data_IF_380459032955
#
_entry.id   IF_380459032955
#
_cell.length_a   1.000
_cell.length_b   1.000
_cell.length_c   1.000
_cell.angle_alpha   90.00
_cell.angle_beta   90.00
_cell.angle_gamma   90.00
#
_symmetry.space_group_name_H-M   'P 1'
#
loop_
_entity.id
_entity.type
_entity.pdbx_description
1 polymer ?
#
# COMPACT_ATOMS: atom_id res chain seq x y z
N UNK A 1 17.20 32.26 -5.71
CA UNK A 1 17.02 31.39 -4.28
C UNK A 1 16.78 32.45 -3.63
N UNK A 2 15.67 32.55 -2.25
CA UNK A 2 14.81 32.96 -1.47
C UNK A 2 14.82 32.58 -0.15
N UNK A 3 14.16 33.65 0.48
CA UNK A 3 14.84 33.41 1.89
C UNK A 3 12.99 33.41 2.86
N UNK A 4 13.45 32.49 3.41
CA UNK A 4 11.88 32.32 4.75
C UNK A 4 11.98 32.34 5.80
N UNK A 5 11.22 32.16 6.89
CA UNK A 5 11.90 31.94 8.28
C UNK A 5 11.10 31.19 8.72
N UNK A 6 11.22 30.12 9.51
CA UNK A 6 10.55 29.46 10.34
C UNK A 6 10.00 29.70 11.66
N UNK A 7 10.63 30.72 12.17
CA UNK A 7 10.15 31.52 13.70
C UNK A 7 9.88 33.11 13.56
N UNK A 8 9.28 33.72 13.96
CA UNK A 8 8.74 35.11 14.11
C UNK A 8 9.77 35.62 14.18
N UNK A 9 10.22 36.49 13.87
CA UNK A 9 11.64 37.76 14.24
C UNK A 9 11.35 38.00 15.68
N UNK A 10 12.09 37.95 16.04
CA UNK A 10 12.36 39.05 17.91
C UNK A 10 12.89 40.31 17.50
N UNK A 11 11.97 41.06 17.40
CA UNK A 11 12.29 42.19 17.33
C UNK A 11 12.91 43.18 16.14
N UNK A 12 12.69 42.78 14.94
CA UNK A 12 13.05 44.07 14.11
C UNK A 12 11.89 43.52 13.19
N UNK A 13 11.09 43.84 12.30
CA UNK A 13 10.49 43.73 11.41
C UNK A 13 9.07 43.09 11.77
N UNK A 14 7.89 43.54 12.21
CA UNK A 14 6.49 43.05 12.56
C UNK A 14 5.39 42.44 11.08
N UNK A 15 6.18 42.44 10.12
CA UNK A 15 5.59 41.98 8.94
C UNK A 15 6.34 40.97 7.91
N UNK A 16 7.44 40.09 8.62
CA UNK A 16 8.32 39.41 8.05
C UNK A 16 7.40 38.02 7.89
N UNK A 17 7.29 37.42 6.50
CA UNK A 17 6.53 35.86 7.19
C UNK A 17 7.30 35.19 7.62
N UNK A 18 6.59 34.08 8.05
CA UNK A 18 7.50 33.26 8.86
C UNK A 18 6.26 31.88 9.31
N UNK A 19 6.94 30.56 9.01
CA UNK A 19 6.29 29.68 9.02
C UNK A 19 6.62 28.46 10.27
N UNK A 20 6.31 28.31 10.89
CA UNK A 20 6.41 27.35 12.38
C UNK A 20 7.02 25.63 11.48
N UNK A 21 5.62 25.18 10.93
CA UNK A 21 5.61 24.16 10.19
C UNK A 21 7.07 23.68 9.29
N UNK A 22 8.08 24.41 8.99
CA UNK A 22 9.09 24.25 8.07
C UNK A 22 10.32 23.21 9.11
N UNK A 23 9.82 23.52 10.67
CA UNK A 23 10.56 22.86 11.48
C UNK A 23 10.36 21.60 11.41
N UNK A 24 9.37 21.31 10.94
CA UNK A 24 8.47 19.50 10.47
C UNK A 24 9.38 19.14 9.57
N UNK A 25 9.49 20.03 8.36
CA UNK A 25 10.18 19.10 6.83
C UNK A 25 11.46 18.63 7.13
N UNK A 26 11.96 17.38 6.51
CA UNK A 26 13.00 16.61 6.69
C UNK A 26 13.94 17.55 5.66
N UNK A 27 15.07 18.08 6.47
CA UNK A 27 16.01 18.76 5.44
C UNK A 27 16.69 17.62 4.10
N UNK A 28 17.05 18.61 3.27
CA UNK A 28 17.47 17.70 1.98
C UNK A 28 18.60 17.63 2.30
N UNK A 29 19.32 16.58 1.72
CA UNK A 29 20.27 15.91 1.20
C UNK A 29 21.56 17.20 0.60
N UNK A 30 22.43 17.66 1.43
CA UNK A 30 23.72 18.75 0.36
C UNK A 30 22.71 20.23 1.71
N UNK A 31 21.30 20.44 1.93
CA UNK A 31 21.18 21.75 2.59
C UNK A 31 21.52 22.17 3.86
N UNK A 32 22.05 23.56 3.58
CA UNK A 32 22.74 23.92 5.30
C UNK A 32 21.49 23.68 6.17
N UNK A 33 22.28 23.16 7.53
CA UNK A 33 21.19 22.95 8.35
C UNK A 33 20.18 24.49 8.76
N UNK A 34 19.47 24.40 9.35
CA UNK A 34 18.73 25.28 9.97
C UNK A 34 19.07 26.40 10.51
N UNK A 35 19.92 27.63 10.21
CA UNK A 35 20.65 28.22 10.92
C UNK A 35 19.58 30.06 11.00
N UNK A 36 19.72 29.87 12.82
CA UNK A 36 18.85 31.08 13.25
C UNK A 36 17.17 30.87 12.62
N UNK A 37 16.50 30.12 12.44
CA UNK A 37 15.42 30.08 11.94
C UNK A 37 14.99 30.04 10.19
N UNK A 38 15.97 30.73 9.76
CA UNK A 38 16.06 30.88 7.95
C UNK A 38 16.82 29.76 7.10
N UNK A 39 15.74 29.86 5.74
CA UNK A 39 15.64 28.46 5.03
C UNK A 39 15.59 29.19 3.59
N UNK A 40 16.75 28.72 2.74
CA UNK A 40 16.74 28.78 1.44
C UNK A 40 15.76 28.23 0.32
N UNK A 41 14.76 29.05 -0.24
CA UNK A 41 13.73 27.91 -1.36
C UNK A 41 14.03 28.44 -2.58
N UNK A 42 13.87 27.87 -3.51
CA UNK A 42 13.66 27.76 -5.11
C UNK A 42 12.12 29.00 -4.93
N UNK A 43 12.61 29.62 -6.01
CA UNK A 43 11.53 30.89 -6.49
C UNK A 43 9.87 30.18 -6.19
N UNK A 44 9.54 28.92 -6.42
CA UNK A 44 8.24 27.93 -6.86
C UNK A 44 7.68 28.30 -5.23
N UNK A 45 8.56 27.60 -4.67
CA UNK A 45 8.16 27.60 -3.18
C UNK A 45 7.98 28.64 -2.84
N UNK A 46 8.87 29.84 -2.64
CA UNK A 46 8.45 31.06 -2.27
C UNK A 46 7.25 31.69 -1.86
N UNK A 47 7.26 31.43 -3.78
CA UNK A 47 5.73 32.40 -4.00
C UNK A 47 4.78 31.30 -3.74
N UNK A 48 4.42 30.20 -3.12
CA UNK A 48 3.19 29.05 -2.63
C UNK A 48 3.52 29.82 -1.02
N UNK A 49 4.52 30.37 -0.37
CA UNK A 49 4.66 31.03 0.70
C UNK A 49 4.15 32.10 1.04
N UNK A 50 4.11 33.00 -0.44
CA UNK A 50 3.62 34.00 -0.24
C UNK A 50 2.48 34.47 -0.27
N UNK A 51 1.46 33.60 -1.14
CA UNK A 51 0.04 33.25 -1.08
C UNK A 51 -0.52 32.47 0.55
N UNK A 52 -0.14 31.46 0.99
CA UNK A 52 0.21 31.24 2.15
C UNK A 52 -0.26 32.41 3.41
N UNK A 53 0.50 33.65 3.65
CA UNK A 53 1.08 34.28 4.02
C UNK A 53 -0.38 35.60 3.45
N UNK A 54 -0.58 35.49 2.62
CA UNK A 54 -1.61 36.97 2.37
C UNK A 54 -2.61 35.73 2.90
N UNK A 55 -3.22 34.74 2.70
CA UNK A 55 -4.45 34.00 2.70
C UNK A 55 -4.57 34.30 4.50
N UNK A 56 -3.34 33.97 5.28
CA UNK A 56 -3.26 33.96 6.91
C UNK A 56 -3.36 35.43 6.98
N UNK A 57 -2.79 36.33 6.88
CA UNK A 57 -3.59 37.60 6.93
C UNK A 57 -4.49 38.44 6.55
N UNK A 58 -5.48 37.84 5.99
CA UNK A 58 -6.82 38.17 5.81
C UNK A 58 -8.23 37.08 6.09
N UNK A 59 -7.51 35.94 6.99
CA UNK A 59 -8.37 35.39 7.90
C UNK A 59 -7.81 34.67 9.10
N UNK A 60 -6.62 35.44 9.15
CA UNK A 60 -5.85 35.05 10.62
C UNK A 60 -5.90 33.71 11.02
N UNK A 61 -6.38 32.54 10.18
CA UNK A 61 -5.99 30.98 10.45
C UNK A 61 -5.00 30.62 11.07
N UNK A 62 -4.40 30.51 12.06
CA UNK A 62 -2.66 29.93 12.68
C UNK A 62 -2.39 28.63 11.51
N UNK A 63 -3.55 27.68 11.36
CA UNK A 63 -3.66 26.48 10.96
C UNK A 63 -2.72 26.56 9.58
N UNK A 64 -3.03 27.44 8.65
CA UNK A 64 -2.00 27.74 7.34
C UNK A 64 -0.79 28.20 7.45
N UNK A 65 -0.30 28.88 8.60
CA UNK A 65 1.03 29.15 8.53
C UNK A 65 1.79 28.07 9.90
N UNK A 66 1.03 27.18 10.38
CA UNK A 66 1.75 25.69 11.17
C UNK A 66 1.31 24.55 10.68
N UNK A 67 0.56 24.71 9.85
CA UNK A 67 0.08 23.33 9.17
C UNK A 67 1.00 22.90 8.34
N UNK A 68 1.65 21.92 8.05
CA UNK A 68 2.51 21.43 7.18
C UNK A 68 1.40 20.99 5.52
N UNK A 69 0.43 20.20 5.88
CA UNK A 69 -0.50 19.83 4.62
C UNK A 69 -0.99 21.42 4.42
N UNK A 70 -1.18 22.55 4.73
CA UNK A 70 -1.91 23.96 4.05
C UNK A 70 -0.63 24.12 2.60
N UNK A 71 0.85 23.76 2.73
CA UNK A 71 1.66 24.24 1.96
C UNK A 71 1.79 22.94 0.50
N UNK A 72 1.84 21.62 1.27
CA UNK A 72 1.83 20.49 0.47
C UNK A 72 0.51 20.87 -0.63
N UNK A 73 -0.99 20.94 -0.17
CA UNK A 73 -1.78 21.05 -1.37
C UNK A 73 -1.46 22.47 -2.09
N UNK A 74 -0.67 23.05 -1.95
CA UNK A 74 -0.59 23.94 -2.83
C UNK A 74 0.41 24.11 -3.85
N UNK A 75 1.25 23.38 -2.97
CA UNK A 75 2.81 22.94 -3.84
C UNK A 75 2.36 21.87 -4.71
N UNK A 76 2.02 20.79 -4.46
CA UNK A 76 1.46 19.44 -5.42
C UNK A 76 0.77 20.09 -6.08
N UNK A 77 -0.76 21.14 -6.06
CA UNK A 77 -1.22 21.22 -7.08
C UNK A 77 -0.41 22.35 -8.11
N UNK A 78 0.01 23.52 -7.85
CA UNK A 78 1.38 23.47 -8.44
C UNK A 78 2.56 22.86 -9.55
N UNK A 79 2.78 21.85 -9.29
CA UNK A 79 3.61 20.92 -9.30
C UNK A 79 2.84 20.04 -10.49
N UNK A 80 1.68 19.93 -10.53
CA UNK A 80 0.93 19.43 -11.17
C UNK A 80 0.28 20.19 -12.45
N UNK A 81 0.17 21.39 -12.31
CA UNK A 81 -0.01 22.32 -13.71
C UNK A 81 0.82 21.85 -14.63
N UNK A 82 2.13 22.11 -14.31
CA UNK A 82 2.88 21.45 -15.65
C UNK A 82 2.49 20.19 -16.68
N UNK A 83 1.51 19.12 -15.95
CA UNK A 83 0.87 18.23 -16.66
C UNK A 83 -0.56 18.27 -16.58
N UNK A 84 -1.50 18.60 -17.51
CA UNK A 84 -3.13 18.11 -17.06
C UNK A 84 -3.65 19.12 -16.43
N UNK A 85 -4.58 19.73 -16.70
CA UNK A 85 -5.88 20.69 -16.60
C UNK A 85 -6.75 20.07 -14.95
N UNK A 86 -7.30 20.88 -14.40
CA UNK A 86 -7.78 20.40 -13.09
C UNK A 86 -9.38 20.13 -13.24
N UNK A 87 -9.90 18.97 -13.35
CA UNK A 87 -11.36 19.04 -13.04
C UNK A 87 -11.95 19.30 -11.88
N UNK A 88 -12.48 20.48 -11.50
CA UNK A 88 -13.99 20.47 -10.90
C UNK A 88 -13.98 20.15 -9.51
N UNK A 89 -14.46 21.01 -8.93
CA UNK A 89 -14.60 20.67 -7.12
C UNK A 89 -15.93 19.85 -7.32
N UNK A 90 -15.85 18.86 -6.22
CA UNK A 90 -17.06 18.36 -5.44
C UNK A 90 -17.40 18.56 -3.80
N UNK A 91 -17.89 19.47 -3.71
CA UNK A 91 -18.73 19.50 -1.96
C UNK A 91 -19.65 18.44 -1.53
N UNK A 92 -18.72 17.57 -1.17
CA UNK A 92 -19.88 15.99 -0.39
C UNK A 92 -21.10 16.70 0.60
N UNK A 93 -21.78 16.56 0.49
CA UNK A 93 -22.84 16.65 1.58
C UNK A 93 -22.76 15.56 2.67
N UNK A 94 -22.65 15.48 4.47
CA UNK A 94 -22.42 14.77 5.39
C UNK A 94 -23.56 14.70 5.71
N UNK A 95 -24.27 13.15 5.31
CA UNK A 95 -25.39 12.63 6.16
C UNK A 95 -25.32 11.28 6.56
N UNK A 96 -25.26 11.26 8.07
CA UNK A 96 -25.66 10.76 9.06
C UNK A 96 -25.48 8.68 8.99
N UNK A 97 -24.97 8.37 10.01
CA UNK A 97 -24.55 7.62 10.97
C UNK A 97 -25.56 6.01 10.37
N UNK A 98 -24.32 5.03 10.56
CA UNK A 98 -25.11 3.63 10.41
C UNK A 98 -23.60 2.97 10.35
N UNK A 99 -23.55 2.56 11.78
CA UNK A 99 -22.30 1.56 11.81
C UNK A 99 -21.12 1.72 10.62
N UNK A 100 -20.14 2.58 11.61
CA UNK A 100 -19.08 3.58 10.82
C UNK A 100 -17.73 2.27 10.53
N UNK A 101 -18.33 1.25 9.18
CA UNK A 101 -17.14 1.19 8.59
C UNK A 101 -16.27 2.10 7.74
N UNK A 102 -15.18 2.19 8.14
CA UNK A 102 -13.97 3.32 7.38
C UNK A 102 -13.68 2.35 6.02
N UNK A 103 -13.43 3.19 5.16
CA UNK A 103 -12.84 2.83 3.98
C UNK A 103 -11.50 3.56 3.24
N UNK A 104 -10.95 2.74 2.64
CA UNK A 104 -9.58 3.14 2.62
C UNK A 104 -9.69 4.22 1.59
N UNK A 105 -8.69 5.01 1.66
CA UNK A 105 -8.37 6.37 1.00
C UNK A 105 -8.19 6.01 -0.64
N UNK A 106 -7.67 4.96 -0.56
CA UNK A 106 -7.30 5.08 -2.38
C UNK A 106 -8.13 4.71 -2.54
N UNK A 107 -8.52 2.75 -2.46
CA UNK A 107 -9.51 2.52 -3.25
C UNK A 107 -10.78 2.01 -2.84
N UNK A 108 -11.06 2.77 -1.74
CA UNK A 108 -12.56 3.14 -1.46
C UNK A 108 -13.24 1.25 -0.77
N UNK A 109 -12.48 0.21 -0.54
CA UNK A 109 -12.64 -0.89 0.69
C UNK A 109 -13.03 -0.42 1.63
N UNK A 110 -14.17 -1.36 2.18
CA UNK A 110 -14.61 -1.53 3.75
C UNK A 110 -13.49 -1.58 4.65
N UNK A 111 -13.17 -1.16 5.44
CA UNK A 111 -12.28 -1.58 6.64
C UNK A 111 -13.02 -2.03 7.92
N UNK A 112 -12.46 -3.29 8.06
CA UNK A 112 -13.07 -4.06 9.72
C UNK A 112 -12.51 -3.21 10.90
N UNK A 113 -12.83 -2.35 11.70
CA UNK A 113 -12.65 -2.03 12.93
C UNK A 113 -11.72 -2.98 13.61
N UNK A 114 -10.37 -2.14 13.71
CA UNK A 114 -9.06 -2.53 14.16
C UNK A 114 -8.36 -3.54 12.56
N UNK A 115 -8.79 -3.01 12.02
CA UNK A 115 -7.93 -4.26 10.47
C UNK A 115 -7.55 -2.64 9.74
N UNK A 116 -7.82 -1.84 9.68
CA UNK A 116 -7.35 -0.33 9.10
C UNK A 116 -5.77 -0.36 9.02
N UNK A 117 -4.95 0.12 8.24
CA UNK A 117 -3.54 0.87 7.88
C UNK A 117 -3.67 2.08 8.46
N UNK A 118 -2.70 2.87 8.89
CA UNK A 118 -2.38 4.66 8.75
C UNK A 118 -1.45 4.70 7.39
N UNK A 119 -1.54 5.53 6.94
CA UNK A 119 -0.70 6.25 6.34
C UNK A 119 -0.64 7.74 6.48
N UNK A 120 0.81 8.03 6.63
CA UNK A 120 1.06 9.39 6.98
C UNK A 120 1.68 10.60 5.59
N UNK A 121 0.94 11.49 5.58
CA UNK A 121 1.07 12.53 4.87
C UNK A 121 2.36 13.03 5.09
N UNK A 122 2.24 13.89 6.33
CA UNK A 122 3.37 14.80 6.65
C UNK A 122 4.39 13.42 7.46
N UNK A 123 5.53 14.34 7.56
CA UNK A 123 6.74 13.44 8.46
C UNK A 123 6.06 13.14 9.90
N UNK A 124 6.03 12.13 10.12
CA UNK A 124 6.27 11.82 12.00
C UNK A 124 7.00 12.22 12.64
N UNK A 125 7.10 13.07 13.39
CA UNK A 125 8.07 13.95 14.44
C UNK A 125 9.11 13.58 14.85
N UNK A 126 10.39 14.14 14.75
CA UNK A 126 11.86 14.11 15.04
C UNK A 126 12.31 13.03 14.92
N UNK A 127 13.53 13.19 14.10
CA UNK A 127 14.44 12.49 13.91
C UNK A 127 14.59 11.18 13.84
N UNK A 128 15.37 10.53 12.92
CA UNK A 128 16.14 9.18 13.17
C UNK A 128 15.62 8.30 11.78
N UNK A 129 14.45 7.88 11.98
CA UNK A 129 13.60 6.99 11.21
C UNK A 129 13.30 7.41 10.07
N UNK A 130 13.51 7.01 8.91
CA UNK A 130 13.09 7.12 7.28
C UNK A 130 11.73 6.58 7.56
N UNK A 131 10.74 6.89 8.18
CA UNK A 131 9.53 6.58 8.25
C UNK A 131 8.66 6.90 6.84
N UNK A 132 8.08 5.78 5.86
CA UNK A 132 7.26 6.75 4.94
C UNK A 132 6.12 7.78 5.32
N UNK A 133 6.35 8.43 4.30
CA UNK A 133 5.16 9.67 4.49
C UNK A 133 4.91 9.82 2.96
N UNK A 134 3.41 10.52 2.49
CA UNK A 134 3.00 10.51 1.47
C UNK A 134 2.45 11.94 1.09
N UNK A 135 2.93 13.01 0.89
CA UNK A 135 2.10 14.13 0.97
C UNK A 135 1.63 14.42 -0.65
N UNK A 136 1.39 13.74 -1.74
CA UNK A 136 0.46 13.33 -2.75
C UNK A 136 -1.15 13.02 -2.53
N UNK A 137 -0.80 12.40 -1.01
CA UNK A 137 -2.10 12.58 -0.61
C UNK A 137 -2.91 13.83 -0.47
N UNK A 138 -2.63 15.19 0.10
CA UNK A 138 -2.74 16.44 0.43
C UNK A 138 -3.63 16.68 -0.88
N UNK A 139 -3.37 16.54 -2.33
CA UNK A 139 -4.10 16.68 -3.32
C UNK A 139 -4.62 14.86 -3.74
N UNK A 140 -4.33 13.68 -3.99
CA UNK A 140 -5.76 13.07 -4.35
C UNK A 140 -6.52 12.59 -3.69
N UNK A 141 -7.63 13.10 -4.66
CA UNK A 141 -8.45 12.55 -4.35
C UNK A 141 -9.11 11.65 -3.60
N UNK A 142 -10.40 11.81 -2.16
CA UNK A 142 -10.12 10.59 -1.30
C UNK A 142 -11.39 9.52 -2.08
N UNK A 143 -11.52 8.63 -1.96
CA UNK A 143 -12.51 7.19 -2.25
C UNK A 143 -13.53 8.17 -1.95
N UNK A 144 -14.99 7.52 -2.15
CA UNK A 144 -16.29 7.74 -2.09
C UNK A 144 -16.36 7.34 -0.77
N UNK A 145 -16.85 8.05 0.10
CA UNK A 145 -17.02 7.97 1.79
C UNK A 145 -15.74 7.52 2.57
N UNK A 146 -14.79 7.84 1.69
CA UNK A 146 -13.68 8.11 2.75
C UNK A 146 -12.98 9.14 3.53
N UNK A 147 -12.31 9.20 4.62
CA UNK A 147 -12.69 10.80 5.53
C UNK A 147 -10.96 10.97 4.64
N UNK A 148 -10.99 12.64 4.79
CA UNK A 148 -9.55 13.36 4.20
C UNK A 148 -9.08 12.95 5.28
N UNK A 149 -7.44 13.22 5.11
CA UNK A 149 -6.65 13.52 5.94
C UNK A 149 -6.87 14.77 6.97
N UNK A 150 -6.84 14.42 7.99
CA UNK A 150 -7.41 14.99 9.30
C UNK A 150 -6.09 15.78 10.02
N UNK A 151 -6.38 16.76 10.39
CA UNK A 151 -5.25 17.85 11.78
C UNK A 151 -3.91 17.08 12.31
N UNK A 152 -3.88 15.42 12.44
CA UNK A 152 -2.99 14.69 12.27
C UNK A 152 -2.05 14.40 10.92
N UNK A 153 -2.84 14.37 10.08
CA UNK A 153 -2.06 14.13 8.79
C UNK A 153 -1.81 12.56 8.57
N UNK A 154 -2.64 12.08 9.18
CA UNK A 154 -3.21 10.65 8.86
C UNK A 154 -4.80 9.98 7.38
N UNK A 155 -4.39 8.80 7.20
CA UNK A 155 -5.62 8.37 6.36
C UNK A 155 -5.54 7.14 6.90
N UNK A 156 -6.65 6.55 6.52
CA UNK A 156 -7.03 5.28 6.89
C UNK A 156 -6.58 4.66 5.69
N UNK A 157 -6.11 3.07 4.85
CA UNK A 157 -6.01 2.39 4.02
C UNK A 157 -6.14 0.82 4.12
N UNK A 158 -6.48 -0.03 3.64
CA UNK A 158 -6.31 -1.12 3.39
C UNK A 158 -5.00 -1.88 3.13
N UNK A 159 -4.99 -3.04 4.02
CA UNK A 159 -3.91 -3.89 3.51
C UNK A 159 -2.89 -3.92 2.40
N UNK A 160 -3.45 -4.06 1.29
CA UNK A 160 -2.80 -3.91 0.13
C UNK A 160 -2.57 -2.34 -0.35
N UNK A 161 -3.29 -1.64 -0.16
CA UNK A 161 -2.86 -0.39 -0.67
C UNK A 161 -1.94 0.49 0.46
N UNK A 162 -1.65 -0.13 1.61
CA UNK A 162 -0.78 0.14 2.30
C UNK A 162 0.70 -0.78 2.14
N UNK A 163 1.13 -1.57 1.45
CA UNK A 163 1.99 -2.56 1.67
C UNK A 163 2.37 -2.06 -0.03
N UNK A 164 1.60 -1.56 -0.97
CA UNK A 164 2.20 -0.94 -2.08
C UNK A 164 2.63 0.33 -2.12
N UNK A 165 2.05 1.02 -1.30
CA UNK A 165 2.33 2.83 -0.92
C UNK A 165 4.20 2.86 -0.26
N UNK A 166 4.62 1.53 0.63
CA UNK A 166 5.83 1.39 1.28
C UNK A 166 6.74 0.67 0.22
N UNK A 167 6.17 -0.17 -0.07
CA UNK A 167 7.16 -0.94 -1.47
C UNK A 167 7.97 -0.01 -1.96
N UNK A 168 6.72 0.85 -2.94
CA UNK A 168 6.97 2.15 -3.87
C UNK A 168 7.80 3.33 -3.05
N UNK A 169 7.72 3.31 -1.55
CA UNK A 169 8.91 4.02 -0.77
C UNK A 169 9.98 3.88 -0.57
N UNK A 170 10.10 2.44 -0.56
CA UNK A 170 11.59 1.72 -0.23
C UNK A 170 12.25 1.23 -1.80
N UNK A 171 11.50 1.52 -2.95
CA UNK A 171 12.31 1.95 -4.21
C UNK A 171 13.07 3.11 -4.88
N UNK A 172 11.63 3.96 -3.98
CA UNK A 172 12.81 4.96 -4.26
C UNK A 172 13.75 5.76 -2.93
N UNK A 173 13.65 4.94 -2.12
CA UNK A 173 14.87 4.95 -0.73
C UNK A 173 16.34 3.97 -1.33
N UNK A 174 16.11 2.87 -2.15
CA UNK A 174 16.87 2.38 -2.96
C UNK A 174 17.56 3.33 -4.20
N UNK A 175 16.84 3.98 -4.95
CA UNK A 175 17.25 4.94 -6.23
C UNK A 175 17.74 5.64 -5.62
N UNK A 176 17.67 6.48 -4.48
CA UNK A 176 18.51 7.38 -4.36
C UNK A 176 19.51 7.28 -3.14
N UNK A 177 20.50 6.00 -3.07
CA UNK A 177 21.67 5.92 -2.62
C UNK A 177 22.46 4.55 -3.45
N UNK A 178 22.52 5.13 -4.84
CA UNK A 178 23.40 4.79 -5.24
C UNK A 178 25.00 4.75 -5.32
N UNK A 179 25.97 4.10 -5.39
CA UNK A 179 27.36 4.38 -4.94
C UNK A 179 27.71 5.44 -5.64
N UNK A 180 28.28 6.60 -4.24
CA UNK A 180 28.95 7.67 -4.39
C UNK A 180 30.29 6.82 -4.98
N UNK A 181 30.63 6.33 -5.81
CA UNK A 181 32.34 5.94 -6.61
C UNK A 181 32.75 7.56 -6.89
N UNK A 182 33.61 7.38 -6.90
CA UNK A 182 35.16 8.70 -7.10
C UNK A 182 35.26 8.78 -8.59
N UNK A 183 34.01 9.06 -9.07
CA UNK A 183 34.40 9.35 -10.54
C UNK A 183 35.62 9.92 -11.21
N UNK A 184 36.83 9.26 -10.83
CA UNK A 184 37.64 10.22 -12.11
C UNK A 184 37.35 10.02 -13.56
N UNK A 185 37.09 10.98 -14.34
CA UNK A 185 36.76 11.45 -15.31
C UNK A 185 36.20 10.21 -16.55
N UNK A 186 34.49 10.32 -16.60
CA UNK A 186 34.73 10.37 -18.49
C UNK A 186 33.09 10.79 -18.29
N UNK A 187 32.41 11.48 -19.34
CA UNK A 187 31.38 12.34 -19.31
C UNK A 187 30.35 11.39 -19.44
N UNK A 188 29.07 11.36 -18.68
CA UNK A 188 27.42 10.88 -18.86
C UNK A 188 26.85 11.93 -19.66
N UNK A 189 26.54 12.12 -21.01
CA UNK A 189 25.29 12.65 -21.32
C UNK A 189 24.21 12.02 -21.08
N UNK A 190 23.44 12.49 -20.21
CA UNK A 190 22.10 12.43 -19.44
C UNK A 190 21.79 12.51 -18.27
N UNK A 191 21.45 13.82 -18.10
CA UNK A 191 20.80 13.96 -16.93
C UNK A 191 20.66 13.23 -15.54
N UNK A 192 21.84 13.53 -14.47
CA UNK A 192 21.88 12.39 -13.41
C UNK A 192 20.58 12.97 -12.61
N UNK A 193 19.41 12.40 -13.05
CA UNK A 193 18.16 12.47 -12.03
C UNK A 193 18.81 12.02 -10.43
N UNK A 194 18.84 13.61 -10.03
CA UNK A 194 19.10 13.90 -8.61
C UNK A 194 17.84 13.51 -7.57
N UNK A 195 18.05 12.64 -6.42
CA UNK A 195 17.02 11.79 -5.95
C UNK A 195 15.95 13.02 -5.71
N UNK A 196 14.86 12.63 -6.04
CA UNK A 196 13.94 13.51 -5.42
C UNK A 196 13.34 13.71 -4.09
N UNK A 197 13.28 14.67 -3.58
CA UNK A 197 13.15 14.78 -1.88
C UNK A 197 11.69 14.02 -2.14
N UNK A 198 11.94 13.47 -0.92
CA UNK A 198 10.40 12.51 -0.08
C UNK A 198 9.51 13.64 -0.40
N UNK A 199 9.24 14.69 -0.07
CA UNK A 199 8.02 15.71 -0.84
C UNK A 199 7.49 15.71 -2.17
N UNK A 200 8.32 15.37 -3.48
CA UNK A 200 8.47 15.71 -4.65
C UNK A 200 7.67 14.08 -5.43
N UNK A 201 7.96 12.91 -4.54
CA UNK A 201 7.69 11.40 -5.06
C UNK A 201 6.33 11.61 -5.70
N UNK A 202 6.49 10.44 -6.65
CA UNK A 202 5.41 10.28 -7.20
C UNK A 202 5.30 8.81 -7.01
N UNK A 203 3.61 8.41 -6.71
CA UNK A 203 3.84 7.11 -6.30
C UNK A 203 2.58 6.45 -7.27
N UNK A 204 2.14 5.51 -7.49
CA UNK A 204 1.32 4.71 -8.60
C UNK A 204 0.05 4.35 -8.09
N UNK A 205 -1.13 4.72 -7.44
CA UNK A 205 -2.30 4.43 -7.00
C UNK A 205 -3.48 4.55 -7.63
N UNK A 206 -3.70 5.11 -8.99
CA UNK A 206 -4.24 5.12 -9.72
C UNK A 206 -4.83 3.50 -10.44
N UNK A 207 -4.41 2.40 -10.80
CA UNK A 207 -4.50 1.37 -11.18
C UNK A 207 -3.75 0.14 -10.54
N UNK A 208 -4.43 -0.92 -10.65
CA UNK A 208 -3.10 -2.23 -10.41
C UNK A 208 -3.58 -3.53 -11.87
N UNK A 209 -2.77 -4.34 -11.72
CA UNK A 209 -3.32 -5.10 -12.07
C UNK A 209 -3.88 -6.61 -11.67
N UNK A 210 -4.82 -6.37 -12.27
CA UNK A 210 -5.67 -8.15 -11.15
C UNK A 210 -5.07 -9.18 -11.09
N UNK A 211 -4.72 -10.04 -10.17
CA UNK A 211 -3.60 -11.11 -10.24
C UNK A 211 -4.49 -12.35 -11.31
N UNK A 212 -5.56 -12.35 -10.96
CA UNK A 212 -6.47 -13.76 -11.86
C UNK A 212 -6.43 -13.20 -13.49
N UNK A 213 -7.34 -12.29 -13.56
CA UNK A 213 -7.28 -12.22 -15.10
C UNK A 213 -6.46 -11.74 -15.50
N UNK A 214 -5.12 -10.99 -14.87
CA UNK A 214 -3.97 -9.98 -15.44
C UNK A 214 -4.17 -8.29 -16.21
N UNK A 215 -5.57 -7.86 -16.42
CA UNK A 215 -5.90 -7.06 -17.07
C UNK A 215 -5.63 -5.99 -15.59
N UNK A 216 -5.00 -4.67 -16.41
CA UNK A 216 -4.89 -3.72 -15.70
C UNK A 216 -6.32 -2.69 -15.35
N UNK A 217 -6.72 -2.62 -14.13
CA UNK A 217 -8.27 -2.14 -13.68
C UNK A 217 -7.59 -1.04 -13.06
N UNK A 218 -9.02 -0.03 -12.81
CA UNK A 218 -8.86 1.15 -11.57
C UNK A 218 -8.74 0.54 -10.33
N UNK A 219 -7.91 1.10 -9.56
CA UNK A 219 -7.79 0.59 -8.37
C UNK A 219 -8.69 1.33 -7.06
N UNK A 220 -9.37 2.57 -7.82
CA UNK A 220 -10.57 3.17 -6.72
C UNK A 220 -12.21 2.25 -7.53
N UNK A 221 -12.79 1.56 -6.39
CA UNK A 221 -14.06 0.52 -6.63
C UNK A 221 -13.74 -0.60 -7.53
N UNK A 222 -12.74 -0.88 -7.84
CA UNK A 222 -12.58 -1.92 -8.68
C UNK A 222 -11.74 -3.35 -7.77
N UNK A 223 -10.72 -2.54 -6.78
CA UNK A 223 -9.77 -3.21 -5.97
C UNK A 223 -10.15 -4.11 -5.01
N UNK A 224 -10.33 -5.05 -4.97
CA UNK A 224 -10.90 -6.39 -4.27
C UNK A 224 -9.58 -7.30 -3.23
N UNK A 225 -9.49 -7.25 -2.48
CA UNK A 225 -8.91 -8.06 -1.49
C UNK A 225 -9.38 -9.93 -1.56
N UNK A 226 -8.62 -10.48 -1.56
CA UNK A 226 -8.80 -11.87 -1.65
C UNK A 226 -8.37 -12.99 -0.90
N UNK A 227 -7.98 -13.34 -0.09
CA UNK A 227 -7.10 -14.05 1.48
C UNK A 227 -7.30 -15.34 0.72
N UNK A 228 -5.73 -16.12 0.95
CA UNK A 228 -5.84 -17.33 0.15
C UNK A 228 -5.07 -18.14 0.92
N UNK A 229 -4.86 -19.93 1.28
CA UNK A 229 -3.82 -20.22 1.58
C UNK A 229 -2.40 -20.09 0.96
N UNK A 230 -1.23 -20.12 1.65
CA UNK A 230 0.25 -19.61 0.83
C UNK A 230 0.29 -20.99 0.29
N UNK A 231 0.14 -21.49 -0.68
CA UNK A 231 0.06 -22.16 -1.82
C UNK A 231 1.44 -21.72 -2.40
N UNK A 232 2.41 -22.76 -2.96
CA UNK A 232 3.26 -22.51 -3.90
C UNK A 232 2.84 -21.68 -4.94
N UNK A 233 1.78 -22.57 -6.04
CA UNK A 233 1.42 -22.18 -7.05
C UNK A 233 0.68 -20.39 -7.04
N UNK A 234 0.53 -19.28 -5.88
CA UNK A 234 0.30 -18.31 -6.00
C UNK A 234 1.66 -17.51 -5.48
N UNK A 235 2.88 -17.97 -4.95
CA UNK A 235 4.38 -17.41 -4.54
C UNK A 235 5.04 -17.07 -5.68
N UNK A 236 4.62 -18.40 -6.30
CA UNK A 236 6.03 -18.45 -7.86
C UNK A 236 5.01 -18.11 -8.73
N UNK A 237 3.67 -17.53 -9.03
CA UNK A 237 2.67 -17.24 -10.07
C UNK A 237 3.83 -15.99 -11.00
N UNK A 238 3.52 -16.26 -12.22
CA UNK A 238 4.18 -14.64 -12.61
C UNK A 238 3.51 -13.42 -12.31
N UNK A 239 4.55 -12.14 -12.19
CA UNK A 239 3.70 -11.74 -11.14
C UNK A 239 4.01 -9.75 -12.30
N UNK A 240 2.77 -9.52 -12.65
CA UNK A 240 3.25 -7.94 -13.22
C UNK A 240 3.86 -6.75 -12.29
N UNK A 241 4.85 -5.34 -12.93
CA UNK A 241 4.83 -4.67 -11.81
C UNK A 241 3.89 -3.53 -11.36
N UNK A 242 2.61 -4.10 -11.62
CA UNK A 242 1.58 -3.19 -10.72
C UNK A 242 0.82 -4.75 -10.06
N UNK A 243 0.90 -5.95 -9.81
CA UNK A 243 -0.07 -6.76 -9.06
C UNK A 243 0.23 -6.50 -7.72
N UNK A 244 -0.79 -6.74 -6.87
CA UNK A 244 -0.64 -6.60 -5.63
C UNK A 244 -0.68 -7.84 -4.59
N UNK A 245 0.26 -7.71 -4.03
CA UNK A 245 0.30 -9.10 -3.01
C UNK A 245 1.01 -8.45 -1.61
N UNK A 246 0.34 -9.00 -0.92
CA UNK A 246 0.80 -9.26 -0.04
C UNK A 246 0.96 -10.79 1.30
N UNK A 247 2.12 -10.81 2.06
CA UNK A 247 2.48 -12.22 2.44
C UNK A 247 2.48 -12.53 3.88
N UNK A 248 1.94 -13.03 4.81
CA UNK A 248 2.18 -12.76 6.22
C UNK A 248 2.67 -13.78 6.80
N UNK A 249 2.64 -14.84 6.07
CA UNK A 249 3.46 -16.21 6.39
C UNK A 249 2.88 -17.20 6.51
N UNK A 250 1.49 -17.13 6.41
CA UNK A 250 0.40 -17.81 6.77
C UNK A 250 -0.75 -17.87 5.83
N UNK A 251 -1.00 -17.05 5.44
CA UNK A 251 -2.01 -16.41 4.30
C UNK A 251 -1.20 -15.46 3.30
N UNK A 252 -1.91 -15.47 2.47
CA UNK A 252 -1.82 -14.39 0.62
C UNK A 252 -3.20 -13.90 1.06
N UNK A 253 -2.60 -12.31 0.72
CA UNK A 253 -4.25 -11.54 0.33
C UNK A 253 -3.32 -10.90 -1.08
N UNK A 254 -4.42 -11.05 -1.88
CA UNK A 254 -4.41 -11.00 -3.54
C UNK A 254 -4.86 -9.57 -3.76
N UNK A 255 -4.70 -8.88 -4.44
CA UNK A 255 -5.39 -8.00 -5.34
C UNK A 255 -6.27 -9.00 -6.31
N UNK A 256 -7.30 -8.62 -6.86
CA UNK A 256 -8.23 -9.01 -7.47
C UNK A 256 -9.18 -7.64 -8.42
N UNK A 257 -10.00 -7.89 -9.07
CA UNK A 257 -10.70 -7.27 -9.81
C UNK A 257 -12.39 -7.94 -9.02
N UNK A 258 -13.56 -6.97 -9.31
CA UNK A 258 -14.11 -7.60 -8.35
C UNK A 258 -15.35 -8.79 -9.05
N UNK A 259 -14.59 -8.66 -10.56
CA UNK A 259 -15.35 -10.13 -11.22
C UNK A 259 -14.79 -11.47 -10.32
N UNK A 260 -13.35 -11.09 -10.39
CA UNK A 260 -12.43 -12.56 -10.41
C UNK A 260 -12.59 -12.75 -8.45
N UNK A 261 -12.68 -11.58 -7.73
CA UNK A 261 -13.29 -11.94 -6.08
C UNK A 261 -14.83 -12.81 -6.52
N UNK A 262 -16.20 -12.25 -7.36
CA UNK A 262 -16.52 -13.30 -7.05
C UNK A 262 -16.54 -14.86 -7.33
N UNK A 263 -15.78 -14.89 -8.27
CA UNK A 263 -15.69 -15.94 -8.68
C UNK A 263 -14.76 -16.66 -8.14
N UNK A 264 -13.75 -16.44 -7.42
CA UNK A 264 -13.32 -17.35 -6.16
C UNK A 264 -14.15 -17.69 -5.02
N UNK A 265 -15.21 -16.34 -4.57
CA UNK A 265 -15.80 -16.77 -3.23
C UNK A 265 -17.13 -17.61 -4.24
N UNK A 266 -17.61 -17.97 -5.46
CA UNK A 266 -17.88 -18.96 -5.61
C UNK A 266 -18.03 -20.58 -5.76
N UNK A 267 -16.17 -20.48 -6.11
CA UNK A 267 -15.69 -22.11 -6.17
C UNK A 267 -15.18 -22.13 -4.49
N UNK A 268 -15.08 -21.20 -3.88
CA UNK A 268 -14.81 -21.56 -2.12
C UNK A 268 -16.51 -21.79 -1.47
N UNK A 269 -17.30 -20.91 -1.82
CA UNK A 269 -19.03 -21.97 -1.34
C UNK A 269 -18.99 -23.20 -1.63
N UNK A 270 -18.82 -23.56 -3.31
CA UNK A 270 -18.84 -24.88 -3.89
C UNK A 270 -17.90 -26.44 -2.88
N UNK A 271 -16.89 -25.65 -2.59
CA UNK A 271 -15.94 -26.43 -1.82
C UNK A 271 -16.54 -26.97 -0.47
N UNK A 272 -16.86 -25.70 0.40
CA UNK A 272 -17.60 -25.89 1.54
C UNK A 272 -18.73 -26.61 1.45
N UNK A 273 -19.94 -26.33 0.84
CA UNK A 273 -20.66 -27.35 0.27
C UNK A 273 -20.06 -28.82 0.44
N UNK A 274 -19.10 -28.68 -0.45
CA UNK A 274 -18.47 -30.61 -1.12
C UNK A 274 -18.25 -31.47 0.61
N UNK A 275 -17.78 -30.29 1.18
CA UNK A 275 -16.82 -30.93 2.25
C UNK A 275 -18.18 -31.18 3.95
N UNK A 276 -18.93 -30.52 3.29
CA UNK A 276 -19.94 -30.59 4.15
C UNK A 276 -21.11 -31.85 4.39
N UNK A 277 -21.36 -32.17 3.00
CA UNK A 277 -22.17 -33.22 2.41
C UNK A 277 -21.41 -34.44 2.74
N UNK A 278 -19.86 -34.38 2.62
CA UNK A 278 -18.80 -35.63 2.73
C UNK A 278 -18.44 -36.19 3.94
N UNK A 279 -19.27 -35.47 4.79
CA UNK A 279 -19.44 -36.21 6.75
C UNK A 279 -20.42 -36.61 6.83
N UNK A 280 -21.19 -36.56 6.02
CA UNK A 280 -22.82 -37.21 6.55
C UNK A 280 -23.23 -38.26 6.32
N UNK A 281 -22.56 -39.53 5.27
CA UNK A 281 -22.69 -40.45 5.04
C UNK A 281 -21.60 -41.64 5.25
N UNK A 282 -21.20 -41.70 6.49
CA UNK A 282 -20.49 -42.86 7.35
C UNK A 282 -20.49 -43.64 8.21
N UNK A 283 -21.62 -43.22 8.38
CA UNK A 283 -22.52 -43.83 9.81
C UNK A 283 -23.38 -44.96 9.79
N UNK A 284 -23.72 -45.48 8.89
CA UNK A 284 -24.82 -46.59 8.65
C UNK A 284 -24.92 -47.98 7.97
N UNK A 285 -23.37 -48.33 7.80
CA UNK A 285 -23.53 -49.56 7.59
C UNK A 285 -22.34 -50.83 8.01
N UNK A 286 -22.74 -50.99 9.00
CA UNK A 286 -22.37 -52.07 9.73
C UNK A 286 -22.93 -53.02 11.04
N UNK A 287 -23.91 -53.30 11.06
CA UNK A 287 -23.97 -54.16 12.40
C UNK A 287 -25.00 -55.68 11.46
N UNK A 288 -23.89 -56.36 11.63
CA UNK A 288 -23.69 -57.93 10.88
C UNK A 288 -25.12 -58.58 12.07
N UNK A 289 -25.54 -59.92 11.85
CA UNK A 289 -26.07 -59.91 12.98
C UNK A 289 -25.23 -61.54 12.89
N UNK A 290 -24.60 -61.81 14.00
CA UNK A 290 -23.80 -63.29 14.87
C UNK A 290 -24.35 -64.45 14.63
N UNK A 291 -24.26 -65.71 13.98
CA UNK A 291 -24.73 -66.72 14.48
C UNK A 291 -23.97 -68.04 14.08
N UNK A 292 -23.17 -68.86 15.10
CA UNK A 292 -22.88 -70.40 15.33
C UNK A 292 -21.93 -70.75 14.55
N UNK A 293 -20.78 -70.96 15.49
CA UNK A 293 -20.21 -72.11 15.51
C UNK A 293 -20.15 -73.64 15.84
N UNK A 294 -19.34 -74.48 15.99
CA UNK A 294 -18.21 -74.60 15.67
C UNK A 294 -17.46 -76.10 15.32
N UNK A 295 -16.22 -76.54 14.88
CA UNK A 295 -15.51 -77.40 15.24
C UNK A 295 -14.85 -78.09 14.25
N UNK A 296 -13.42 -78.14 13.74
CA UNK A 296 -12.34 -78.86 14.03
C UNK A 296 -12.02 -79.62 12.34
N UNK A 297 -10.33 -79.89 12.98
CA UNK A 297 -9.35 -80.99 12.77
C UNK A 297 -9.11 -81.35 11.56
N UNK A 298 -7.37 -80.77 11.41
CA UNK A 298 -6.13 -81.46 10.50
C UNK A 298 -6.25 -82.24 10.10
N UNK A 299 -6.14 -82.65 8.90
CA UNK A 299 -4.37 -83.85 8.33
C UNK A 299 -4.32 -83.73 7.05
N UNK A 300 -2.58 -83.09 6.65
CA UNK A 300 -1.82 -84.20 5.68
C UNK A 300 -2.23 -84.01 4.21
N UNK A 301 -0.59 -83.07 4.19
CA UNK A 301 0.14 -83.84 3.11
C UNK A 301 -0.46 -84.38 1.34
N UNK A 302 0.28 -83.91 0.39
CA UNK A 302 1.53 -84.31 -0.23
C UNK A 302 1.55 -83.86 -1.64
N UNK A 303 2.73 -84.21 -2.20
CA UNK A 303 3.91 -83.62 -3.25
C UNK A 303 3.02 -83.66 -4.35
N UNK A 304 3.61 -82.91 -5.68
CA UNK A 304 4.58 -83.07 -6.57
C UNK A 304 5.20 -81.85 -7.43
N UNK A 305 6.27 -81.80 -7.78
CA UNK A 305 7.26 -81.75 -9.01
C UNK A 305 6.84 -80.84 -9.96
N UNK A 306 8.10 -80.06 -10.17
CA UNK A 306 8.87 -79.24 -11.25
C UNK A 306 9.32 -80.14 -12.20
N UNK A 307 9.55 -79.81 -13.18
CA UNK A 307 10.55 -79.60 -13.98
C UNK A 307 11.04 -78.41 -14.58
N UNK A 308 12.96 -78.09 -15.12
CA UNK A 308 13.48 -77.10 -15.29
C UNK A 308 13.36 -77.18 -16.69
N UNK A 309 13.96 -75.21 -17.18
CA UNK A 309 14.58 -75.68 -18.21
C UNK A 309 14.96 -73.84 -18.39
N UNK A 310 16.03 -72.98 -18.16
CA UNK A 310 17.52 -73.00 -19.05
C UNK A 310 17.50 -72.21 -20.33
N UNK A 311 18.13 -71.12 -19.82
CA UNK A 311 18.74 -70.01 -21.11
C UNK A 311 18.71 -68.92 -20.98
N UNK A 312 19.30 -68.25 -20.48
CA UNK A 312 21.12 -67.34 -20.33
C UNK A 312 21.51 -67.08 -21.62
N UNK A 313 21.72 -65.13 -20.90
CA UNK A 313 22.79 -63.91 -21.46
C UNK A 313 21.97 -63.36 -22.76
N UNK A 314 22.75 -61.88 -22.33
CA UNK A 314 22.48 -60.59 -23.25
C UNK A 314 22.97 -59.60 -22.36
#
# INVERSE_FOLDING_TARGET
MRVAYAQAGVGKSRGVMYFPFINMLPCPPNAQGLSHGRVHCCTQCHLILEEIWGAYRLSLSEELISSVSSFLVRYHTAMAIEGCEPAHSQRGLASRSGSSMSVCYLCGAELFAGGEYQLHVNPPGRCGEREPFFPFLTVHPPAPRAKPADATGLVSACNLCYHDLRAQWALHENRGQGPSTPSTSSVPSGNPQLPSSPWARQYNCEAFVCFFCRQEQRRQGRLCAVTMARLPVFLYAPRSTRTLLVDDGKRLVIGACVECKAMVQAGQRMQQDRDRHGHGSSDEERREPESASPRSRHKASADCVCPLSHTAEG
#
